data_IF_159680057434
#
_entry.id   IF_159680057434
#
_cell.length_a   1.000
_cell.length_b   1.000
_cell.length_c   1.000
_cell.angle_alpha   90.00
_cell.angle_beta   90.00
_cell.angle_gamma   90.00
#
_symmetry.space_group_name_H-M   'P 1'
#
loop_
_entity.id
_entity.type
_entity.pdbx_description
1 polymer ?
#
# COMPACT_ATOMS: atom_id res chain seq x y z
N UNK A 1 1.07 -11.04 0.95
CA UNK A 1 0.24 -12.57 0.79
C UNK A 1 -1.49 -11.87 0.48
N UNK A 2 -1.64 -13.25 -0.55
CA UNK A 2 -2.75 -12.96 -0.79
C UNK A 2 -3.83 -14.07 -0.32
N UNK A 3 -4.69 -13.52 1.03
CA UNK A 3 -5.54 -14.21 1.43
C UNK A 3 -6.95 -14.72 0.58
N UNK A 4 -7.59 -15.37 1.09
CA UNK A 4 -8.81 -16.12 0.40
C UNK A 4 -9.82 -14.77 0.36
N UNK A 5 -9.92 -13.75 1.11
CA UNK A 5 -10.82 -13.00 0.33
C UNK A 5 -10.18 -11.85 -0.22
N UNK A 6 -8.13 -11.57 -0.41
CA UNK A 6 -7.90 -10.61 -1.55
C UNK A 6 -8.64 -11.56 -2.74
N UNK A 7 -8.38 -13.00 -2.64
CA UNK A 7 -8.73 -13.55 -3.84
C UNK A 7 -9.69 -13.29 -4.54
N UNK A 8 -10.51 -13.47 -3.41
CA UNK A 8 -12.21 -13.35 -3.94
C UNK A 8 -12.35 -11.85 -4.27
N UNK A 9 -11.67 -11.20 -3.72
CA UNK A 9 -11.95 -9.49 -4.34
C UNK A 9 -11.56 -9.17 -5.38
N UNK A 10 -10.54 -9.67 -5.70
CA UNK A 10 -10.11 -10.00 -7.40
C UNK A 10 -10.63 -10.79 -8.20
N UNK A 11 -11.25 -11.44 -8.06
CA UNK A 11 -12.24 -12.11 -8.80
C UNK A 11 -13.51 -11.24 -9.09
N UNK A 12 -13.62 -10.65 -8.01
CA UNK A 12 -14.97 -9.72 -8.25
C UNK A 12 -14.73 -8.18 -9.10
N UNK A 13 -13.41 -7.79 -9.06
CA UNK A 13 -12.64 -6.63 -9.01
C UNK A 13 -12.64 -7.14 -10.86
N UNK A 14 -12.17 -8.25 -11.23
CA UNK A 14 -12.14 -8.85 -12.21
C UNK A 14 -13.35 -9.02 -13.23
N UNK A 15 -14.27 -9.12 -12.55
CA UNK A 15 -15.44 -9.87 -13.21
C UNK A 15 -16.73 -8.26 -13.62
N UNK A 16 -16.44 -7.25 -12.63
CA UNK A 16 -16.76 -5.85 -12.86
C UNK A 16 -16.12 -4.98 -13.92
N UNK A 17 -14.90 -5.46 -13.28
CA UNK A 17 -14.01 -4.19 -14.55
C UNK A 17 -14.16 -4.43 -16.04
N UNK A 18 -14.70 -3.50 -17.19
CA UNK A 18 -14.63 -3.29 -18.23
C UNK A 18 -13.51 -3.85 -19.48
N UNK A 19 -13.57 -4.94 -20.07
CA UNK A 19 -11.85 -5.35 -20.74
C UNK A 19 -11.28 -4.14 -21.16
N UNK A 20 -11.96 -2.95 -21.78
CA UNK A 20 -10.78 -1.21 -22.07
C UNK A 20 -9.88 -1.25 -21.34
N UNK A 21 -10.16 -1.39 -19.62
CA UNK A 21 -9.20 -1.22 -18.61
C UNK A 21 -8.17 -1.74 -18.66
N UNK A 22 -7.96 -3.17 -19.10
CA UNK A 22 -6.93 -3.73 -19.11
C UNK A 22 -6.44 -4.67 -20.46
N UNK A 23 -5.26 -3.80 -20.71
CA UNK A 23 -4.33 -3.99 -21.82
C UNK A 23 -4.24 -5.43 -22.12
N UNK A 24 -3.78 -5.86 -21.08
CA UNK A 24 -3.29 -7.71 -21.27
C UNK A 24 -3.98 -8.49 -20.84
N UNK A 25 -5.44 -8.34 -20.73
CA UNK A 25 -6.62 -9.20 -20.44
C UNK A 25 -6.51 -10.30 -20.90
N UNK A 26 -6.32 -11.43 -20.54
CA UNK A 26 -5.87 -12.75 -21.26
C UNK A 26 -7.61 -13.17 -21.99
N UNK A 27 -7.57 -13.82 -23.07
CA UNK A 27 -8.47 -14.30 -24.24
C UNK A 27 -9.48 -15.23 -22.94
N UNK A 28 -8.83 -16.21 -22.29
CA UNK A 28 -9.68 -16.91 -21.59
C UNK A 28 -10.81 -16.44 -20.33
N UNK A 29 -10.30 -14.86 -20.55
CA UNK A 29 -10.89 -14.34 -18.57
C UNK A 29 -12.75 -14.60 -18.84
N UNK A 30 -13.67 -14.54 -20.28
CA UNK A 30 -14.52 -14.53 -20.15
C UNK A 30 -15.17 -16.03 -19.49
N UNK A 31 -14.74 -16.44 -20.55
CA UNK A 31 -15.40 -18.25 -20.19
C UNK A 31 -14.62 -18.60 -18.88
N UNK A 32 -13.65 -18.54 -18.20
CA UNK A 32 -13.49 -18.64 -16.58
C UNK A 32 -14.71 -18.10 -16.04
N UNK A 33 -14.64 -16.77 -16.19
CA UNK A 33 -15.86 -16.06 -15.44
C UNK A 33 -17.14 -16.81 -15.77
N UNK A 34 -17.70 -17.26 -16.95
CA UNK A 34 -19.10 -18.15 -17.30
C UNK A 34 -18.76 -19.65 -16.77
N UNK A 35 -17.40 -20.32 -16.32
CA UNK A 35 -17.68 -21.47 -15.69
C UNK A 35 -16.38 -21.62 -14.69
N UNK A 36 -16.83 -20.79 -13.63
CA UNK A 36 -16.01 -20.77 -12.10
C UNK A 36 -16.08 -22.74 -11.83
N UNK A 37 -14.73 -22.93 -11.44
CA UNK A 37 -14.68 -24.32 -11.34
C UNK A 37 -13.63 -23.98 -10.24
N UNK A 38 -14.00 -24.03 -8.69
CA UNK A 38 -12.99 -23.82 -7.44
C UNK A 38 -11.59 -24.57 -7.71
N UNK A 39 -11.43 -25.65 -8.26
CA UNK A 39 -10.39 -26.10 -8.87
C UNK A 39 -9.48 -26.11 -9.41
N UNK A 40 -10.43 -24.67 -10.56
CA UNK A 40 -9.07 -24.42 -11.79
C UNK A 40 -8.63 -22.33 -11.16
N UNK A 41 -7.35 -22.90 -11.49
CA UNK A 41 -6.55 -21.21 -11.22
C UNK A 41 -7.03 -20.03 -12.10
N UNK A 42 -7.72 -19.27 -11.82
CA UNK A 42 -7.84 -17.89 -12.34
C UNK A 42 -6.57 -17.73 -13.51
N UNK A 43 -7.17 -17.10 -14.75
CA UNK A 43 -6.48 -16.69 -15.82
C UNK A 43 -4.91 -15.68 -15.66
N UNK A 44 -4.89 -14.87 -14.56
CA UNK A 44 -4.33 -13.88 -14.28
C UNK A 44 -3.39 -14.15 -12.80
N UNK A 45 -3.84 -15.50 -12.39
CA UNK A 45 -2.59 -15.89 -10.96
C UNK A 45 -1.92 -16.65 -11.61
N UNK A 46 -1.15 -16.89 -10.52
CA UNK A 46 0.12 -18.03 -10.88
C UNK A 46 0.37 -18.70 -9.51
N UNK A 47 0.79 -19.76 -9.01
CA UNK A 47 1.59 -20.15 -8.21
C UNK A 47 3.28 -19.79 -8.12
N UNK A 48 3.46 -19.42 -6.78
CA UNK A 48 5.03 -18.62 -6.52
C UNK A 48 5.29 -19.42 -5.23
N UNK A 49 6.58 -19.03 -4.65
CA UNK A 49 7.34 -19.57 -3.04
C UNK A 49 7.57 -18.47 -2.74
N UNK A 50 6.55 -18.19 -1.39
CA UNK A 50 7.37 -17.08 -0.39
C UNK A 50 7.67 -17.69 0.63
N UNK A 51 8.26 -17.04 1.44
CA UNK A 51 8.99 -18.04 2.83
C UNK A 51 9.19 -19.38 2.84
N UNK A 52 9.51 -20.02 1.48
CA UNK A 52 9.46 -21.79 1.45
C UNK A 52 7.79 -22.34 1.33
N UNK A 53 6.83 -21.13 1.30
CA UNK A 53 5.39 -21.80 1.37
C UNK A 53 4.65 -21.48 0.23
N UNK A 54 4.00 -22.17 -0.31
CA UNK A 54 3.30 -21.63 -1.70
C UNK A 54 2.35 -20.73 -1.45
N UNK A 55 2.77 -19.71 -2.22
CA UNK A 55 1.97 -18.32 -2.41
C UNK A 55 1.41 -18.12 -3.90
N UNK A 56 0.30 -17.82 -4.00
CA UNK A 56 -0.75 -17.01 -5.05
C UNK A 56 -0.54 -15.78 -5.23
N UNK A 57 0.19 -15.21 -6.21
CA UNK A 57 -0.01 -14.05 -6.96
C UNK A 57 -0.18 -13.60 -8.35
N UNK A 58 -0.54 -12.51 -8.50
CA UNK A 58 -0.55 -12.08 -10.23
C UNK A 58 0.69 -12.68 -11.26
N UNK A 59 -0.21 -12.68 -11.90
CA UNK A 59 1.29 -13.03 -13.27
C UNK A 59 1.51 -12.28 -13.57
N UNK A 60 3.24 -12.69 -13.52
CA UNK A 60 3.87 -11.20 -14.22
C UNK A 60 4.19 -11.16 -15.97
N UNK A 61 4.05 -10.80 -16.43
CA UNK A 61 3.83 -10.48 -17.89
C UNK A 61 5.12 -8.95 -18.32
N UNK A 62 6.18 -9.67 -19.32
CA UNK A 62 7.39 -9.08 -19.79
C UNK A 62 7.69 -8.11 -18.54
N UNK A 63 7.76 -8.72 -17.57
CA UNK A 63 9.06 -8.19 -16.27
C UNK A 63 8.14 -7.16 -15.57
N UNK A 64 6.36 -7.09 -15.37
CA UNK A 64 5.48 -6.62 -14.24
C UNK A 64 4.39 -7.15 -14.24
N UNK A 65 3.67 -6.65 -13.18
CA UNK A 65 2.18 -7.15 -13.32
C UNK A 65 1.27 -7.70 -13.95
N UNK A 66 0.50 -8.41 -14.40
CA UNK A 66 -0.64 -8.38 -15.46
C UNK A 66 -1.44 -7.20 -14.95
N UNK A 67 -1.64 -6.96 -14.59
CA UNK A 67 -2.96 -5.50 -14.18
C UNK A 67 -2.46 -3.94 -14.85
N UNK A 68 -0.46 -4.11 -15.04
CA UNK A 68 0.12 -2.88 -15.47
C UNK A 68 -0.20 -2.47 -16.80
N UNK A 69 -1.17 -1.87 -17.29
CA UNK A 69 -0.71 -1.33 -18.56
C UNK A 69 0.26 -0.68 -19.12
N UNK A 70 1.12 -0.97 -20.27
CA UNK A 70 2.18 -0.89 -20.78
C UNK A 70 2.59 0.97 -21.81
N UNK A 71 1.42 1.44 -21.76
CA UNK A 71 0.83 2.84 -22.60
C UNK A 71 1.29 3.82 -21.49
N UNK A 72 1.96 3.98 -19.99
CA UNK A 72 1.42 4.90 -19.29
C UNK A 72 0.70 5.09 -18.66
N UNK A 73 -0.41 4.16 -19.19
CA UNK A 73 -1.86 4.16 -18.32
C UNK A 73 -1.81 3.54 -17.01
N UNK A 74 -0.74 2.99 -16.29
CA UNK A 74 -0.89 2.74 -14.80
C UNK A 74 -1.55 0.76 -14.65
N UNK A 75 -2.09 0.69 -13.52
CA UNK A 75 -3.16 -0.55 -13.35
C UNK A 75 -4.20 -0.01 -13.57
N UNK A 76 -4.76 -1.30 -14.46
CA UNK A 76 -5.95 -1.19 -14.93
C UNK A 76 -6.83 -1.37 -13.71
N UNK A 77 -6.94 -2.67 -12.20
CA UNK A 77 -7.44 -2.03 -11.48
C UNK A 77 -7.72 -0.47 -10.80
N UNK A 78 -6.52 0.01 -10.81
CA UNK A 78 -6.66 1.37 -10.00
C UNK A 78 -7.25 2.53 -11.25
N UNK A 79 -7.06 2.23 -12.60
CA UNK A 79 -7.92 3.19 -13.14
C UNK A 79 -9.04 2.37 -13.27
N UNK A 80 -9.77 1.66 -13.08
CA UNK A 80 -11.04 1.23 -13.44
C UNK A 80 -11.75 1.75 -12.04
N UNK A 81 -11.05 1.88 -11.07
CA UNK A 81 -11.68 1.78 -9.59
C UNK A 81 -11.85 3.38 -9.17
N UNK A 82 -10.96 4.33 -9.53
CA UNK A 82 -10.98 5.85 -9.50
C UNK A 82 -12.02 6.10 -10.34
N UNK A 83 -12.29 5.79 -11.75
CA UNK A 83 -13.14 6.02 -12.70
C UNK A 83 -14.69 5.75 -12.09
N UNK A 84 -14.78 5.14 -11.63
CA UNK A 84 -16.40 4.33 -11.03
C UNK A 84 -16.30 4.58 -9.74
N UNK A 85 -15.06 5.37 -8.62
CA UNK A 85 -15.34 5.43 -7.45
C UNK A 85 -15.50 4.67 -6.42
N UNK A 86 -15.10 3.24 -7.15
CA UNK A 86 -14.89 2.08 -6.18
C UNK A 86 -13.73 2.13 -4.96
N UNK A 87 -14.25 1.81 -3.96
CA UNK A 87 -13.05 1.50 -2.71
C UNK A 87 -11.87 0.92 -3.62
N UNK A 88 -10.68 1.52 -3.15
CA UNK A 88 -9.57 0.65 -3.73
C UNK A 88 -8.77 0.01 -3.20
N UNK A 89 -9.52 -0.15 -1.79
CA UNK A 89 -8.74 -1.51 -0.22
C UNK A 89 -9.75 -2.71 -0.91
N UNK A 90 -10.51 -2.48 -1.65
CA UNK A 90 -11.07 -3.60 -2.34
C UNK A 90 -11.37 -4.17 -3.24
N UNK A 91 -11.22 -3.51 -4.50
CA UNK A 91 -11.03 -3.52 -5.99
C UNK A 91 -9.51 -3.50 -6.58
N UNK A 92 -8.65 -3.57 -4.97
CA UNK A 92 -6.78 -3.98 -5.79
C UNK A 92 -5.97 -4.76 -4.71
N UNK A 93 -5.60 -5.72 -4.95
CA UNK A 93 -4.94 -6.64 -4.07
C UNK A 93 -4.49 -5.90 -2.82
N UNK A 94 -4.38 -6.30 -1.35
CA UNK A 94 -3.65 -5.66 -0.27
C UNK A 94 -2.62 -4.86 -0.48
N UNK A 95 -1.37 -5.68 -1.15
CA UNK A 95 -0.23 -4.91 -1.58
C UNK A 95 -0.18 -4.38 -2.43
N UNK A 96 -0.83 -3.86 -3.41
CA UNK A 96 -1.14 -2.81 -4.39
C UNK A 96 -1.92 -1.26 -3.69
N UNK A 97 -2.74 -1.67 -3.11
CA UNK A 97 -2.88 -0.12 -2.38
C UNK A 97 -2.85 0.08 -1.59
N UNK A 98 -2.06 -0.52 -0.53
CA UNK A 98 -0.62 -0.49 0.60
C UNK A 98 -0.01 1.07 0.53
N UNK A 99 0.60 0.70 -0.84
CA UNK A 99 1.76 1.80 -0.75
C UNK A 99 1.27 3.39 -0.57
N UNK A 100 2.12 4.38 0.32
CA UNK A 100 3.13 4.11 1.01
C UNK A 100 3.27 3.34 1.86
N UNK A 101 2.19 3.04 2.58
CA UNK A 101 2.20 2.60 3.77
C UNK A 101 2.33 1.01 4.06
N UNK A 102 3.06 0.11 4.89
CA UNK A 102 3.41 -1.54 5.03
C UNK A 102 2.83 -1.77 6.79
N UNK A 103 1.99 -2.83 5.94
CA UNK A 103 1.75 -3.36 7.30
C UNK A 103 2.89 -5.14 7.47
N UNK A 104 3.28 -5.10 8.87
CA UNK A 104 3.73 -6.22 9.04
C UNK A 104 3.58 -6.81 10.37
N UNK A 105 3.28 -8.04 10.45
CA UNK A 105 2.76 -8.70 11.42
C UNK A 105 3.59 -9.89 11.85
N UNK A 106 3.97 -10.09 13.24
CA UNK A 106 4.86 -10.83 13.78
C UNK A 106 4.30 -11.52 15.09
N UNK A 107 4.71 -12.80 15.85
CA UNK A 107 4.00 -13.26 17.17
C UNK A 107 5.14 -12.23 17.88
N UNK A 108 4.76 -12.03 19.38
CA UNK A 108 5.42 -12.11 20.21
C UNK A 108 5.50 -12.50 21.41
N UNK A 109 6.14 -13.11 22.40
CA UNK A 109 6.11 -13.48 23.53
C UNK A 109 6.33 -12.16 24.42
N UNK A 110 4.95 -12.01 25.28
CA UNK A 110 5.21 -10.93 26.22
C UNK A 110 6.10 -11.42 27.30
N UNK A 111 5.78 -10.64 28.56
CA UNK A 111 6.79 -11.32 30.08
C UNK A 111 5.63 -12.03 31.04
N UNK A 112 4.77 -12.29 30.71
CA UNK A 112 4.03 -12.90 31.16
C UNK A 112 3.57 -14.11 30.76
N UNK A 113 3.88 -14.76 29.25
CA UNK A 113 4.29 -15.69 28.49
C UNK A 113 2.96 -15.93 27.36
N UNK A 114 2.48 -15.00 27.50
CA UNK A 114 1.15 -15.40 26.68
C UNK A 114 1.62 -14.49 25.22
N UNK A 115 1.47 -14.96 24.13
CA UNK A 115 1.83 -14.92 22.63
C UNK A 115 0.72 -14.02 21.63
N UNK A 116 1.05 -12.60 21.30
CA UNK A 116 0.14 -12.02 21.10
C UNK A 116 0.72 -11.50 19.50
N UNK A 117 -0.03 -11.31 18.51
CA UNK A 117 0.01 -11.02 16.60
C UNK A 117 0.59 -9.56 17.20
N UNK A 118 1.45 -8.99 16.58
CA UNK A 118 2.16 -7.86 16.70
C UNK A 118 1.91 -6.81 15.34
N UNK A 119 0.84 -6.47 15.14
CA UNK A 119 0.71 -5.41 13.80
C UNK A 119 1.59 -4.18 14.04
N UNK A 120 2.36 -4.00 12.71
CA UNK A 120 3.32 -2.95 13.32
C UNK A 120 2.95 -2.18 11.59
N UNK A 121 2.44 -0.92 11.48
CA UNK A 121 2.35 0.12 10.40
C UNK A 121 3.18 1.06 10.17
N UNK A 122 4.38 1.12 9.22
CA UNK A 122 5.53 1.51 8.76
C UNK A 122 5.56 2.47 7.38
N UNK A 123 6.14 2.72 6.74
CA UNK A 123 6.83 3.20 5.28
C UNK A 123 7.37 1.73 4.75
N UNK A 124 6.82 1.41 2.85
CA UNK A 124 8.02 0.27 2.22
C UNK A 124 8.77 1.40 1.81
N UNK A 125 9.84 0.98 2.56
CA UNK A 125 11.18 1.42 1.95
C UNK A 125 12.22 0.52 0.97
N UNK A 126 13.04 0.56 0.53
CA UNK A 126 13.70 0.11 0.10
C UNK A 126 14.36 -1.43 0.02
N UNK A 127 14.48 -1.39 1.62
CA UNK A 127 14.63 -2.98 2.58
C UNK A 127 13.67 -3.79 2.63
N UNK A 128 12.25 -3.44 2.37
CA UNK A 128 11.19 -3.80 1.82
C UNK A 128 10.91 -4.97 0.66
N UNK A 129 12.11 -4.59 -0.34
CA UNK A 129 12.69 -5.40 -1.28
C UNK A 129 13.61 -6.39 -1.56
N UNK A 130 14.10 -7.62 -0.92
CA UNK A 130 15.19 -7.90 -0.85
C UNK A 130 16.14 -7.12 0.57
N UNK A 131 17.13 -8.03 0.33
CA UNK A 131 18.36 -7.72 1.47
C UNK A 131 18.97 -5.93 0.59
N UNK A 132 18.25 -5.21 0.27
CA UNK A 132 18.38 -3.79 0.53
C UNK A 132 18.05 -3.18 -1.57
N UNK A 133 17.04 -3.93 -1.91
CA UNK A 133 15.90 -3.11 -2.92
C UNK A 133 16.31 -4.22 -4.31
N UNK A 134 16.96 -5.56 -4.06
CA UNK A 134 17.68 -6.15 -5.39
C UNK A 134 16.27 -6.43 -5.70
N UNK A 135 15.53 -6.81 -5.24
CA UNK A 135 14.04 -7.63 -5.68
C UNK A 135 12.88 -6.32 -6.45
N UNK A 136 13.21 -5.16 -6.28
CA UNK A 136 12.16 -4.13 -6.85
C UNK A 136 12.86 -3.05 -7.18
N UNK A 137 13.31 -3.27 -8.94
CA UNK A 137 13.77 -1.88 -9.17
C UNK A 137 13.44 -0.07 -9.08
N UNK A 138 11.87 -0.28 -8.83
CA UNK A 138 11.35 0.91 -8.52
C UNK A 138 10.57 1.17 -7.31
N UNK A 139 11.28 2.11 -6.37
CA UNK A 139 10.44 2.63 -5.50
C UNK A 139 10.56 4.14 -5.27
N UNK A 140 9.72 4.90 -4.53
CA UNK A 140 9.37 5.81 -4.62
C UNK A 140 9.14 7.08 -3.35
N UNK A 141 8.87 6.32 -2.45
CA UNK A 141 8.51 6.54 -0.91
C UNK A 141 9.31 7.63 -0.15
N UNK A 142 10.74 6.77 -0.73
CA UNK A 142 11.51 7.63 0.45
C UNK A 142 12.05 8.97 -0.28
N UNK A 143 12.18 8.84 -1.78
CA UNK A 143 12.11 10.30 -2.33
C UNK A 143 11.59 11.65 -1.94
N UNK A 144 12.65 12.52 -1.77
CA UNK A 144 11.84 14.02 -1.45
C UNK A 144 11.08 14.39 -2.20
N UNK A 145 10.99 14.04 -3.60
CA UNK A 145 9.88 14.57 -4.04
C UNK A 145 8.26 14.07 -4.17
N UNK A 146 8.29 12.69 -3.42
CA UNK A 146 7.58 12.21 -2.82
C UNK A 146 6.75 13.10 -1.79
N UNK A 147 7.19 13.54 -1.08
CA UNK A 147 7.00 14.75 0.20
C UNK A 147 6.51 16.04 0.07
N UNK A 148 5.51 15.96 -0.93
CA UNK A 148 4.95 17.41 -1.15
C UNK A 148 3.22 17.28 -0.88
N UNK A 149 2.82 16.53 -0.41
CA UNK A 149 1.15 16.08 0.38
C UNK A 149 1.40 17.93 0.83
N UNK A 150 0.41 18.45 0.91
CA UNK A 150 -0.46 19.59 2.33
C UNK A 150 -0.72 18.59 3.05
N UNK A 151 -1.33 17.61 3.09
CA UNK A 151 -2.34 16.51 4.29
C UNK A 151 -1.43 15.63 4.36
N UNK A 152 -0.85 15.85 5.64
CA UNK A 152 -0.34 14.98 6.22
C UNK A 152 -0.91 13.15 5.90
N UNK A 153 0.21 12.06 5.92
CA UNK A 153 -0.28 10.75 5.41
C UNK A 153 -1.46 10.25 6.63
N UNK A 154 -1.40 10.30 7.85
CA UNK A 154 -3.00 10.16 8.53
C UNK A 154 -4.62 10.75 8.43
N UNK A 155 -4.11 11.63 7.29
CA UNK A 155 -4.91 12.49 7.30
C UNK A 155 -5.45 11.99 5.74
N UNK A 156 -4.81 12.18 4.52
CA UNK A 156 -4.56 11.61 3.39
C UNK A 156 -5.22 10.01 3.19
N UNK A 157 -4.37 9.29 4.12
CA UNK A 157 -4.90 7.89 3.54
C UNK A 157 -5.55 7.35 5.13
N UNK A 158 -6.73 7.75 5.48
CA UNK A 158 -7.32 7.44 6.97
C UNK A 158 -7.97 6.23 6.59
N UNK A 159 -8.67 6.19 5.03
CA UNK A 159 -9.40 4.97 4.91
C UNK A 159 -8.57 3.93 4.54
N UNK A 160 -7.07 3.47 4.09
CA UNK A 160 -6.43 3.14 4.14
C UNK A 160 -5.85 2.30 5.90
N UNK A 161 -5.36 3.71 6.41
CA UNK A 161 -5.18 3.18 7.68
C UNK A 161 -6.14 2.47 8.66
N UNK A 162 -7.11 3.12 8.30
CA UNK A 162 -8.33 2.18 9.40
C UNK A 162 -8.83 0.86 8.49
N UNK A 163 -8.56 0.71 6.97
CA UNK A 163 -8.27 -0.75 7.17
C UNK A 163 -7.33 -2.00 7.16
N UNK A 164 -6.08 -1.14 7.06
CA UNK A 164 -4.69 -1.50 7.71
C UNK A 164 -4.48 -2.01 9.32
N UNK A 165 -5.39 -1.29 10.49
CA UNK A 165 -5.20 -1.25 11.95
C UNK A 165 -6.48 -1.23 12.64
N UNK A 166 -7.65 -0.94 11.99
CA UNK A 166 -8.78 -0.72 12.26
C UNK A 166 -8.92 0.89 13.07
N UNK A 167 -11.00 1.34 13.31
CA UNK A 167 -11.10 2.61 13.87
C UNK A 167 -10.49 2.83 15.29
N UNK A 168 -10.15 2.02 15.90
CA UNK A 168 -10.26 2.00 17.43
C UNK A 168 -8.38 2.58 17.41
N UNK A 169 -7.96 1.64 16.95
CA UNK A 169 -6.05 2.02 16.90
C UNK A 169 -6.20 3.38 15.98
N UNK A 170 -7.01 3.49 14.85
CA UNK A 170 -6.55 4.99 13.82
C UNK A 170 -7.09 6.05 14.87
N UNK A 171 -8.27 5.91 15.65
CA UNK A 171 -8.58 7.43 16.30
C UNK A 171 -7.25 7.28 17.21
N UNK A 172 -6.79 6.59 18.20
CA UNK A 172 -5.85 6.80 18.79
C UNK A 172 -4.43 7.52 18.37
N UNK A 173 -4.17 6.88 17.40
CA UNK A 173 -3.22 7.61 15.97
C UNK A 173 -3.53 8.87 15.70
N UNK A 174 -4.75 9.21 15.14
CA UNK A 174 -4.83 10.68 14.93
C UNK A 174 -4.83 11.35 16.03
N UNK A 175 -5.49 10.96 17.00
CA UNK A 175 -5.34 11.89 18.14
C UNK A 175 -3.96 12.48 18.69
N UNK A 176 -2.69 11.25 18.74
CA UNK A 176 -1.74 11.72 18.97
C UNK A 176 -1.21 12.95 17.88
N UNK A 177 -1.22 12.92 16.47
CA UNK A 177 -0.83 13.66 15.65
C UNK A 177 -1.63 14.94 15.40
N UNK A 178 -2.47 15.04 15.87
CA UNK A 178 -3.31 16.40 16.43
C UNK A 178 -2.98 17.06 17.22
N UNK A 179 -2.68 16.49 18.55
CA UNK A 179 -2.00 17.02 19.44
C UNK A 179 -0.65 17.48 18.85
N UNK A 180 0.25 16.75 18.42
CA UNK A 180 1.57 17.58 17.89
C UNK A 180 1.74 18.53 17.40
N UNK A 181 0.44 17.96 16.08
CA UNK A 181 0.30 19.51 15.52
C UNK A 181 -0.19 20.43 16.30
N UNK A 182 -0.90 20.69 17.23
CA UNK A 182 -1.08 21.83 17.62
C UNK A 182 -0.10 22.07 18.79
N UNK A 183 0.87 21.28 19.07
CA UNK A 183 1.83 21.65 20.05
C UNK A 183 3.01 22.42 18.88
N UNK A 184 3.03 21.92 17.68
CA UNK A 184 3.91 22.51 16.48
C UNK A 184 4.12 24.01 16.44
N UNK A 185 2.06 24.21 16.50
CA UNK A 185 1.96 25.62 16.28
C UNK A 185 2.19 25.95 17.67
N UNK A 186 2.02 26.11 18.79
CA UNK A 186 2.34 26.71 19.67
C UNK A 186 3.65 27.31 19.73
N UNK A 187 4.84 26.50 19.37
CA UNK A 187 5.70 26.47 19.47
C UNK A 187 6.52 27.28 18.50
N UNK A 188 6.12 27.21 17.23
CA UNK A 188 6.16 28.33 16.28
C UNK A 188 6.68 29.90 16.11
N UNK A 189 5.84 30.19 17.32
CA UNK A 189 5.83 31.82 17.64
C UNK A 189 6.96 32.00 18.00
N UNK A 190 8.05 31.22 18.89
CA UNK A 190 8.94 31.20 19.86
C UNK A 190 10.31 31.05 19.28
N UNK A 191 10.49 29.57 18.10
CA UNK A 191 11.74 29.16 17.56
C UNK A 191 10.65 29.78 15.82
N UNK A 192 12.37 29.70 15.24
CA UNK A 192 13.10 30.34 14.13
C UNK A 192 12.19 29.00 13.28
N UNK A 193 12.23 29.41 12.13
CA UNK A 193 11.74 28.49 10.62
C UNK A 193 12.82 27.25 11.17
N UNK A 194 14.03 27.07 11.68
CA UNK A 194 14.94 26.06 11.23
C UNK A 194 14.37 24.87 12.64
N UNK A 195 14.59 26.08 13.45
CA UNK A 195 14.31 24.82 14.96
C UNK A 195 12.69 24.46 14.79
N UNK A 196 12.17 25.22 14.35
CA UNK A 196 10.29 24.88 14.13
C UNK A 196 10.08 23.44 13.56
N UNK A 197 11.14 23.70 12.00
CA UNK A 197 11.21 22.24 10.98
C UNK A 197 12.00 21.30 11.77
N UNK A 198 12.30 20.97 12.88
CA UNK A 198 13.49 20.13 13.51
C UNK A 198 12.54 19.50 14.97
N UNK A 199 11.70 20.89 15.75
CA UNK A 199 11.36 20.25 16.97
C UNK A 199 10.75 18.70 16.87
N UNK A 200 10.08 17.98 15.99
CA UNK A 200 9.59 17.15 15.47
C UNK A 200 10.20 16.14 14.91
N UNK A 201 10.71 15.14 15.33
CA UNK A 201 10.96 13.95 14.21
C UNK A 201 10.07 14.40 13.26
N UNK A 202 10.71 14.69 12.14
CA UNK A 202 10.54 14.42 10.42
C UNK A 202 11.13 13.51 9.91
N UNK A 203 10.43 13.13 8.68
CA UNK A 203 10.90 12.23 7.74
C UNK A 203 12.01 12.63 6.82
N UNK A 204 13.21 12.04 6.86
CA UNK A 204 14.02 12.56 6.27
C UNK A 204 14.03 13.21 4.58
N UNK A 205 13.44 12.61 4.18
CA UNK A 205 12.82 12.95 2.71
C UNK A 205 12.46 14.15 2.80
N UNK A 206 11.36 14.30 3.68
CA UNK A 206 10.61 15.58 3.75
C UNK A 206 11.64 16.49 4.58
N UNK A 207 12.75 16.49 5.50
CA UNK A 207 13.57 17.35 5.74
C UNK A 207 14.46 17.83 4.47
N UNK A 208 15.16 16.65 3.76
CA UNK A 208 15.78 17.28 2.33
C UNK A 208 15.00 18.27 1.59
N UNK A 209 13.80 18.12 1.43
CA UNK A 209 12.98 19.33 0.36
C UNK A 209 13.57 20.38 1.16
N UNK A 210 13.67 20.63 2.34
CA UNK A 210 13.58 22.37 2.90
C UNK A 210 15.36 22.91 2.60
N UNK A 211 15.99 21.70 2.47
CA UNK A 211 17.87 21.84 2.11
C UNK A 211 17.95 22.19 1.06
N UNK A 212 17.60 21.84 0.35
CA UNK A 212 17.47 21.75 -1.31
C UNK A 212 17.16 22.88 -2.11
N UNK A 213 16.13 24.21 -1.41
CA UNK A 213 15.45 25.54 -1.54
C UNK A 213 17.02 26.42 -1.02
N UNK A 214 17.96 26.29 -1.11
CA UNK A 214 19.40 26.85 -0.91
C UNK A 214 19.75 26.60 -2.54
#
# INVERSE_FOLDING_TARGET
>A
MCDEEDREQLLDAVRRMPARYWQLRPTGVDTHLEHLEPEELEPWLEWDELDDEPALRTKVVDGACIFANRDGSGCALHQWGVDNGEDLTVVKPEVCWQLPLRRLEDYEERTDGEEILRTTITEYDRRGWGNGGEDFDWYCTTAPACHQSQDPIWVSHEHELRVLMGDGPYEVLAEHCRARKAAAKALSAQLTVDEAATVFNTHPATRLRYDNKM
#
